data_IF_061805341961
#
_entry.id   IF_061805341961
#
_cell.length_a   1.000
_cell.length_b   1.000
_cell.length_c   1.000
_cell.angle_alpha   90.00
_cell.angle_beta   90.00
_cell.angle_gamma   90.00
#
_symmetry.space_group_name_H-M   'P 1'
#
loop_
_entity.id
_entity.type
_entity.pdbx_description
1 polymer ?
#
# COMPACT_ATOMS: atom_id res chain seq x y z
N UNK A 1 4.51 13.62 4.77
CA UNK A 1 4.99 12.55 3.61
C UNK A 1 5.64 11.06 4.56
N UNK A 2 6.87 11.72 4.85
CA UNK A 2 7.56 10.37 5.21
C UNK A 2 7.54 9.22 5.96
N UNK A 3 6.11 9.99 7.58
CA UNK A 3 6.05 8.57 8.20
C UNK A 3 4.30 8.14 7.38
N UNK A 4 3.65 8.58 6.68
CA UNK A 4 2.53 8.20 6.21
C UNK A 4 2.86 7.18 4.93
N UNK A 5 4.41 7.14 4.41
CA UNK A 5 5.20 6.28 3.70
C UNK A 5 5.55 5.21 4.28
N UNK A 6 6.19 5.30 5.59
CA UNK A 6 6.54 4.53 7.08
C UNK A 6 5.54 3.13 7.03
N UNK A 7 4.60 4.23 7.66
CA UNK A 7 3.15 3.04 8.58
C UNK A 7 2.88 2.83 7.52
N UNK A 8 2.39 3.02 5.95
CA UNK A 8 1.34 2.27 4.97
C UNK A 8 2.66 1.18 4.23
N UNK A 9 3.86 0.96 3.99
CA UNK A 9 4.61 0.36 3.71
C UNK A 9 5.96 -0.57 3.91
N UNK A 10 5.85 0.07 5.63
CA UNK A 10 6.74 -0.60 6.09
C UNK A 10 6.27 -1.16 7.50
N UNK A 11 5.81 -0.53 8.36
CA UNK A 11 4.79 -0.76 9.50
C UNK A 11 3.47 -1.29 9.27
N UNK A 12 2.64 -1.25 8.41
CA UNK A 12 2.12 -2.03 7.62
C UNK A 12 2.31 -3.96 7.59
N UNK A 13 3.40 -3.99 6.57
CA UNK A 13 3.36 -4.95 6.01
C UNK A 13 3.89 -6.02 7.10
N UNK A 14 4.80 -5.36 7.73
CA UNK A 14 5.32 -6.00 9.39
C UNK A 14 4.07 -6.37 10.49
N UNK A 15 3.57 -5.62 10.73
CA UNK A 15 2.03 -5.94 11.75
C UNK A 15 1.39 -7.03 11.25
N UNK A 16 1.22 -6.89 9.90
CA UNK A 16 0.51 -7.80 9.04
C UNK A 16 1.06 -9.35 9.28
N UNK A 17 2.50 -9.20 8.80
CA UNK A 17 3.05 -10.76 8.91
C UNK A 17 2.91 -11.11 10.29
N UNK A 18 3.22 -10.61 11.27
CA UNK A 18 3.07 -10.46 12.68
C UNK A 18 1.36 -11.42 13.64
N UNK A 19 0.42 -11.08 12.64
CA UNK A 19 -0.42 -11.21 13.44
C UNK A 19 -0.59 -12.59 13.20
N UNK A 20 -2.03 -13.41 14.18
CA UNK A 20 -2.43 -14.91 14.90
C UNK A 20 -2.39 -14.95 13.19
N UNK A 21 -2.13 -16.59 12.88
CA UNK A 21 -2.64 -16.69 11.96
C UNK A 21 -4.79 -17.38 11.87
N UNK A 22 -5.32 -17.43 12.99
CA UNK A 22 -6.49 -17.21 13.32
C UNK A 22 -7.09 -15.77 12.53
N UNK A 23 -6.57 -14.99 12.68
CA UNK A 23 -6.79 -13.16 12.70
C UNK A 23 -6.61 -13.31 10.54
N UNK A 24 -5.86 -13.76 10.79
CA UNK A 24 -5.50 -13.54 8.87
C UNK A 24 -6.59 -14.53 8.35
N UNK A 25 -7.23 -16.02 9.18
CA UNK A 25 -7.45 -16.77 8.29
C UNK A 25 -9.60 -15.96 8.17
N UNK A 26 -9.58 -15.28 9.43
CA UNK A 26 -10.87 -14.77 9.06
C UNK A 26 -11.04 -13.49 8.00
N UNK A 27 -9.70 -13.02 7.73
CA UNK A 27 -9.25 -12.01 6.57
C UNK A 27 -9.40 -12.19 5.17
N UNK A 28 -9.66 -14.08 5.31
CA UNK A 28 -9.78 -14.71 3.56
C UNK A 28 -10.70 -13.89 2.70
N UNK A 29 -12.13 -13.37 3.39
CA UNK A 29 -12.73 -13.19 2.50
C UNK A 29 -12.07 -12.42 0.95
N UNK A 30 -12.83 -12.40 -0.31
CA UNK A 30 -11.90 -11.78 -1.10
C UNK A 30 -12.87 -10.36 -1.18
N UNK A 31 -14.05 -10.30 -0.56
CA UNK A 31 -14.08 -8.62 -0.10
C UNK A 31 -13.79 -7.75 0.46
N UNK A 32 -13.10 -8.39 1.84
CA UNK A 32 -12.59 -7.35 2.32
C UNK A 32 -10.63 -6.85 1.69
N UNK A 33 -9.92 -7.96 0.93
CA UNK A 33 -9.42 -7.21 0.51
C UNK A 33 -9.83 -5.71 -0.22
N UNK A 34 -11.06 -6.09 -1.32
CA UNK A 34 -10.99 -4.50 -2.16
C UNK A 34 -11.48 -3.49 -0.98
N UNK A 35 -12.43 -3.96 0.08
CA UNK A 35 -12.75 -2.92 1.30
C UNK A 35 -11.59 -2.50 1.81
N UNK A 36 -10.58 -2.95 2.18
CA UNK A 36 -9.24 -3.00 2.74
C UNK A 36 -8.55 -1.59 1.70
N UNK A 37 -8.49 -2.14 0.62
CA UNK A 37 -7.51 -1.27 -0.56
C UNK A 37 -8.48 -0.31 -0.46
N UNK A 38 -9.42 -0.08 -0.59
CA UNK A 38 -10.59 1.12 -0.93
C UNK A 38 -10.30 2.23 0.49
N UNK A 39 -10.58 1.58 1.53
CA UNK A 39 -10.40 2.53 2.72
C UNK A 39 -8.99 3.21 2.94
N UNK A 40 -7.92 2.31 2.65
CA UNK A 40 -6.81 2.57 2.90
C UNK A 40 -6.46 3.94 1.66
N UNK A 41 -6.79 3.57 0.73
CA UNK A 41 -7.05 4.69 -0.47
C UNK A 41 -7.67 5.74 -0.19
N UNK A 42 -8.61 5.85 0.12
CA UNK A 42 -9.55 7.03 0.89
C UNK A 42 -9.16 7.60 1.82
N UNK A 43 -8.45 7.41 3.13
CA UNK A 43 -8.13 7.85 3.75
C UNK A 43 -6.86 8.29 3.56
N UNK A 44 -5.76 7.66 2.38
CA UNK A 44 -5.18 8.68 2.42
C UNK A 44 -5.22 10.11 0.90
N UNK A 45 -5.98 9.96 0.47
CA UNK A 45 -6.94 10.85 -0.52
C UNK A 45 -7.25 11.96 0.15
N UNK A 46 -8.16 11.54 1.36
CA UNK A 46 -8.91 12.35 2.27
C UNK A 46 -7.89 13.43 3.20
N UNK A 47 -6.84 12.40 4.18
CA UNK A 47 -6.21 13.14 4.18
C UNK A 47 -4.99 14.03 3.73
N UNK A 48 -5.13 14.10 2.51
CA UNK A 48 -3.96 15.34 1.13
C UNK A 48 -5.48 16.02 1.31
N UNK A 49 -6.36 16.10 1.34
CA UNK A 49 -7.32 17.22 0.52
C UNK A 49 -7.25 18.54 1.67
N UNK A 50 -6.79 18.96 0.69
CA UNK A 50 -6.49 20.59 1.26
C UNK A 50 -7.35 21.48 2.45
N UNK A 51 -8.93 21.26 2.20
CA UNK A 51 -9.21 21.06 3.46
C UNK A 51 -9.52 20.80 5.10
N UNK A 52 -8.79 19.38 4.71
CA UNK A 52 -8.64 18.49 5.86
C UNK A 52 -7.19 18.95 6.56
N UNK A 53 -6.58 19.46 5.49
CA UNK A 53 -5.04 20.04 5.96
C UNK A 53 -5.26 21.05 6.87
N UNK A 54 -5.89 22.08 5.80
CA UNK A 54 -6.18 23.37 7.26
C UNK A 54 -6.82 22.97 7.86
N UNK A 55 -7.69 22.58 8.32
CA UNK A 55 -8.45 22.32 9.41
C UNK A 55 -7.91 21.36 10.96
N UNK A 56 -6.34 21.11 10.45
CA UNK A 56 -5.29 19.89 11.41
C UNK A 56 -4.20 20.51 11.52
N UNK A 57 -4.28 22.11 10.81
CA UNK A 57 -3.26 22.79 11.07
C UNK A 57 -3.15 23.20 12.43
N UNK A 58 -1.64 22.98 13.34
CA UNK A 58 -1.83 23.68 14.59
C UNK A 58 -1.73 22.32 16.01
N UNK A 59 -2.22 21.50 15.77
CA UNK A 59 -2.30 20.09 16.35
C UNK A 59 -1.64 18.97 16.39
N UNK A 60 -0.67 18.54 17.11
CA UNK A 60 -0.52 17.50 16.83
C UNK A 60 -1.20 16.06 17.46
N UNK A 61 -2.24 15.98 17.84
CA UNK A 61 -2.97 14.94 17.78
C UNK A 61 -4.06 14.29 16.94
N UNK A 62 -4.61 15.42 15.78
CA UNK A 62 -4.49 15.08 14.42
C UNK A 62 -3.79 14.20 13.77
N UNK A 63 -2.66 14.33 13.76
CA UNK A 63 -1.45 14.16 12.75
C UNK A 63 -1.20 12.70 13.36
N UNK A 64 -1.20 12.67 14.85
CA UNK A 64 -0.54 10.94 15.22
C UNK A 64 -2.01 10.39 15.24
N UNK A 65 -3.44 10.46 15.21
CA UNK A 65 -4.23 9.96 14.97
C UNK A 65 -4.43 9.35 13.58
N UNK A 66 -4.28 10.65 12.68
CA UNK A 66 -4.07 9.88 11.53
C UNK A 66 -3.08 8.67 10.86
N UNK A 67 -2.02 9.07 11.33
CA UNK A 67 -1.29 7.97 10.96
C UNK A 67 -1.26 6.51 11.71
N UNK A 68 -2.41 6.27 13.01
CA UNK A 68 -2.66 5.39 13.93
C UNK A 68 -3.49 4.50 12.42
N UNK A 69 -4.83 5.57 12.20
CA UNK A 69 -5.65 5.21 11.49
C UNK A 69 -5.02 4.46 9.83
N UNK A 70 -4.40 5.23 9.40
CA UNK A 70 -3.26 4.66 8.26
C UNK A 70 -2.97 3.69 8.12
N UNK A 71 -2.04 3.51 9.57
CA UNK A 71 -0.88 2.21 9.81
C UNK A 71 -2.51 1.26 10.00
N UNK A 72 -2.91 1.03 11.17
CA UNK A 72 -4.29 0.20 10.88
C UNK A 72 -4.82 0.20 9.49
N UNK A 73 -5.58 1.00 8.75
CA UNK A 73 -5.97 0.55 7.05
C UNK A 73 -5.04 -0.71 6.10
N UNK A 74 -3.72 0.05 6.35
CA UNK A 74 -2.12 -0.60 6.19
C UNK A 74 -2.56 -2.04 6.58
N UNK A 75 -2.33 -1.96 7.78
CA UNK A 75 -2.28 -3.73 7.87
C UNK A 75 -3.10 -4.70 7.75
N UNK A 76 -4.27 -3.93 7.98
CA UNK A 76 -6.11 -4.87 6.97
C UNK A 76 -5.29 -4.98 5.73
N UNK A 77 -4.71 -4.15 4.84
CA UNK A 77 -4.62 -4.35 3.21
C UNK A 77 -3.61 -5.16 3.38
N UNK A 78 -2.80 -5.37 3.95
CA UNK A 78 -1.46 -6.35 4.18
C UNK A 78 -1.54 -7.67 4.12
N UNK A 79 -2.52 -7.64 5.33
CA UNK A 79 -2.96 -9.11 5.97
C UNK A 79 -3.87 -10.09 4.59
N UNK A 80 -4.33 -8.89 4.47
CA UNK A 80 -5.69 -9.95 3.01
C UNK A 80 -4.77 -9.57 1.72
N UNK A 81 -3.93 -8.79 1.54
CA UNK A 81 -2.78 -9.57 0.48
C UNK A 81 -1.72 -10.17 0.45
N UNK A 82 -1.39 -10.43 2.18
CA UNK A 82 -0.58 -11.68 2.14
C UNK A 82 -1.77 -13.04 1.96
N UNK A 83 -2.48 -12.94 2.48
CA UNK A 83 -3.86 -14.25 2.37
C UNK A 83 -3.92 -14.57 0.96
N UNK A 84 -4.15 -13.62 0.09
CA UNK A 84 -4.17 -13.72 -1.51
C UNK A 84 -3.07 -14.65 -1.90
N UNK A 85 -2.36 -13.95 -1.80
CA UNK A 85 -0.65 -14.62 -2.36
C UNK A 85 -0.63 -16.01 -1.88
N UNK A 86 -1.05 -16.41 -0.34
CA UNK A 86 -0.77 -17.96 -0.30
C UNK A 86 -1.55 -18.80 -0.93
N UNK A 87 -3.03 -18.05 -1.23
CA UNK A 87 -3.85 -18.76 -2.02
C UNK A 87 -3.80 -19.15 -3.85
N UNK A 88 -2.54 -18.50 -4.09
CA UNK A 88 -1.97 -18.37 -5.59
C UNK A 88 -3.41 -17.56 -5.91
N UNK A 89 -4.09 -16.63 -5.23
CA UNK A 89 -4.60 -15.57 -6.56
C UNK A 89 -4.06 -14.23 -7.02
N UNK A 90 -4.68 -13.98 -7.83
CA UNK A 90 -4.49 -12.95 -8.76
C UNK A 90 -5.16 -11.61 -7.95
N UNK A 91 -6.13 -11.64 -6.89
CA UNK A 91 -6.93 -10.57 -6.24
C UNK A 91 -5.88 -9.68 -5.62
N UNK A 92 -4.63 -10.37 -5.07
CA UNK A 92 -3.66 -9.29 -4.51
C UNK A 92 -2.78 -8.33 -5.26
N UNK A 93 -2.46 -9.25 -6.23
CA UNK A 93 -1.41 -8.76 -7.33
C UNK A 93 -2.05 -7.27 -7.82
N UNK A 94 -3.55 -7.38 -8.34
CA UNK A 94 -4.96 -6.63 -8.75
C UNK A 94 -4.80 -5.01 -7.87
N UNK A 95 -5.23 -5.75 -6.47
CA UNK A 95 -5.13 -4.61 -5.80
C UNK A 95 -3.93 -3.69 -5.80
N UNK A 96 -2.41 -4.50 -4.89
CA UNK A 96 -1.41 -3.34 -5.21
C UNK A 96 -1.22 -3.07 -6.07
N UNK A 97 -1.78 -2.96 -7.51
CA UNK A 97 -1.57 -2.29 -8.73
C UNK A 97 -2.72 -1.12 -8.87
N UNK A 98 -3.54 -1.52 -8.61
CA UNK A 98 -4.51 -0.30 -8.23
C UNK A 98 -4.11 0.37 -7.32
N UNK A 99 -4.39 0.05 -5.77
CA UNK A 99 -3.44 0.84 -4.87
C UNK A 99 -2.41 1.96 -5.59
N UNK A 100 -1.15 1.30 -5.66
CA UNK A 100 -0.02 1.91 -6.44
C UNK A 100 -0.51 3.24 -7.39
N UNK A 101 -1.19 2.90 -8.05
CA UNK A 101 -1.61 3.76 -9.44
C UNK A 101 -2.86 4.94 -8.77
N UNK A 102 -3.34 4.64 -7.71
CA UNK A 102 -3.97 5.64 -7.31
C UNK A 102 -3.38 6.60 -6.58
N UNK A 103 -2.51 6.24 -6.15
CA UNK A 103 -0.90 6.60 -5.08
C UNK A 103 -0.43 7.48 -5.80
N UNK A 104 0.19 6.90 -6.88
CA UNK A 104 0.75 8.00 -7.88
C UNK A 104 -0.13 8.75 -8.66
N UNK A 105 -1.32 8.74 -8.98
CA UNK A 105 -2.15 9.52 -9.16
C UNK A 105 -2.22 11.20 -8.47
N UNK A 106 -2.13 10.85 -6.74
CA UNK A 106 -1.92 11.44 -6.23
C UNK A 106 -0.28 12.48 -6.17
N UNK A 107 0.35 11.49 -6.48
CA UNK A 107 1.31 12.06 -6.34
C UNK A 107 1.98 13.20 -7.79
N UNK A 108 1.05 12.49 -8.62
CA UNK A 108 1.18 12.92 -10.06
C UNK A 108 0.76 14.71 -9.61
N UNK A 109 -0.54 14.52 -9.15
CA UNK A 109 -1.40 15.87 -8.69
C UNK A 109 -0.83 16.64 -8.07
N UNK A 110 0.32 16.14 -6.83
CA UNK A 110 1.01 17.25 -5.93
C UNK A 110 2.32 17.75 -6.85
N UNK A 111 2.68 17.30 -7.71
CA UNK A 111 4.23 17.27 -8.53
C UNK A 111 3.91 18.38 -9.09
N UNK A 112 3.01 18.23 -10.35
CA UNK A 112 2.33 19.30 -11.57
C UNK A 112 1.55 20.09 -11.17
N UNK A 113 1.00 20.15 -9.79
CA UNK A 113 0.53 21.57 -8.62
C UNK A 113 1.48 22.77 -9.22
N UNK A 114 1.33 24.34 -10.08
CA UNK A 114 1.22 25.24 -9.80
C UNK A 114 1.49 25.94 -9.18
N UNK A 115 0.63 25.76 -8.09
CA UNK A 115 0.57 26.47 -7.38
C UNK A 115 0.59 25.97 -5.55
N UNK A 116 0.94 26.39 -4.81
CA UNK A 116 0.58 25.34 -3.14
C UNK A 116 -0.67 25.45 -2.97
N UNK A 117 -0.91 24.13 -2.96
CA UNK A 117 -2.53 24.14 -2.94
C UNK A 117 -2.68 24.11 -1.12
N UNK A 118 -1.98 23.72 -0.48
CA UNK A 118 -1.25 24.02 1.51
C UNK A 118 -1.98 25.09 2.16
N UNK A 119 -0.76 25.90 1.67
CA UNK A 119 -0.17 27.57 2.28
C UNK A 119 -0.27 27.35 3.58
N UNK A 120 0.22 26.08 4.15
CA UNK A 120 0.17 26.34 5.86
C UNK A 120 1.20 26.67 6.40
N UNK A 121 1.10 27.35 7.64
CA UNK A 121 2.17 28.77 7.80
C UNK A 121 3.08 27.64 8.63
N UNK A 122 2.78 26.24 9.01
CA UNK A 122 3.63 25.90 10.38
C UNK A 122 3.71 24.09 10.42
N UNK A 123 3.78 23.88 8.98
CA UNK A 123 3.97 22.23 9.07
C UNK A 123 4.64 22.31 7.07
N UNK A 124 5.95 21.34 7.38
CA UNK A 124 6.17 21.23 6.14
C UNK A 124 5.96 19.70 5.79
N UNK A 125 4.97 19.63 4.67
CA UNK A 125 4.46 18.75 4.08
C UNK A 125 5.29 17.54 3.73
N UNK A 126 6.17 17.38 3.32
CA UNK A 126 7.35 15.86 2.72
C UNK A 126 7.69 15.79 4.05
N UNK A 127 8.13 16.12 4.82
CA UNK A 127 9.04 15.52 6.31
C UNK A 127 8.35 15.77 7.41
N UNK A 128 6.75 16.48 7.34
CA UNK A 128 6.32 16.77 8.74
C UNK A 128 7.04 17.42 10.07
N UNK A 129 7.50 18.33 9.24
CA UNK A 129 8.60 19.56 10.30
C UNK A 129 7.87 20.46 10.65
N UNK A 130 7.69 21.17 11.50
CA UNK A 130 7.68 22.59 12.02
C UNK A 130 8.47 23.72 10.66
N UNK A 131 7.80 24.54 10.21
CA UNK A 131 7.99 25.19 8.94
C UNK A 131 6.60 25.76 8.27
N UNK A 132 6.99 26.55 6.97
CA UNK A 132 5.88 27.16 6.68
C UNK A 132 6.10 26.38 4.97
N UNK A 133 4.72 25.48 4.52
CA UNK A 133 4.33 24.57 3.98
C UNK A 133 5.16 25.39 1.86
N UNK A 134 5.84 25.22 1.48
CA UNK A 134 6.45 25.79 0.33
C UNK A 134 5.83 24.89 -1.20
N UNK A 135 5.95 25.25 -2.85
CA UNK A 135 5.69 24.47 -3.52
C UNK A 135 6.75 23.60 -3.76
N UNK A 136 7.65 23.84 -3.41
CA UNK A 136 9.12 22.67 -3.87
C UNK A 136 8.92 21.77 -2.84
N UNK A 137 8.25 21.98 -1.40
CA UNK A 137 7.77 21.20 -0.24
C UNK A 137 6.67 19.91 -0.89
N UNK A 138 5.47 20.65 -1.47
CA UNK A 138 4.73 19.76 -1.95
C UNK A 138 4.97 19.20 -2.97
N UNK A 139 5.58 19.65 -4.16
CA UNK A 139 6.08 19.09 -5.18
C UNK A 139 7.09 17.33 -4.46
N UNK A 140 8.19 17.46 -3.59
CA UNK A 140 8.65 16.92 -3.24
C UNK A 140 8.03 15.53 -2.16
N UNK A 141 6.80 16.24 -1.72
CA UNK A 141 6.23 15.24 -1.06
C UNK A 141 4.81 13.91 -2.25
N UNK A 142 4.80 14.78 -3.19
CA UNK A 142 4.71 14.05 -4.59
C UNK A 142 5.84 13.33 -4.70
N UNK A 143 6.88 13.67 -5.33
CA UNK A 143 8.03 13.01 -5.18
C UNK A 143 8.27 11.62 -4.77
N UNK A 144 8.41 11.38 -3.16
CA UNK A 144 8.56 10.50 -2.53
C UNK A 144 7.58 9.72 -2.95
N UNK A 145 6.07 10.06 -2.99
CA UNK A 145 4.72 9.21 -2.90
C UNK A 145 4.46 8.79 -4.55
N UNK A 146 5.60 9.26 -5.43
CA UNK A 146 5.41 8.22 -6.65
C UNK A 146 6.08 7.41 -6.87
N UNK A 147 7.36 7.61 -5.66
CA UNK A 147 8.55 6.56 -5.99
C UNK A 147 8.65 5.23 -4.69
N UNK A 148 8.57 5.82 -3.95
CA UNK A 148 8.09 4.89 -2.62
C UNK A 148 7.34 4.03 -2.45
N UNK A 149 6.06 4.17 -2.40
CA UNK A 149 4.58 3.84 -2.58
C UNK A 149 4.89 2.80 -3.38
N UNK A 150 4.56 3.15 -4.87
CA UNK A 150 5.05 2.16 -5.88
C UNK A 150 5.68 1.44 -5.99
N UNK A 151 7.09 1.41 -5.88
CA UNK A 151 8.14 0.46 -5.17
C UNK A 151 7.57 -0.39 -4.41
N UNK A 152 7.67 -0.45 -3.60
CA UNK A 152 6.98 -1.40 -2.39
C UNK A 152 6.07 -2.34 -2.82
N UNK A 153 4.41 -2.12 -3.63
CA UNK A 153 3.74 -2.51 -3.93
C UNK A 153 4.47 -3.15 -5.33
N UNK A 154 4.89 -2.51 -6.29
CA UNK A 154 5.61 -3.61 -7.23
C UNK A 154 6.40 -4.49 -6.98
N UNK A 155 6.97 -3.99 -5.74
CA UNK A 155 8.16 -5.28 -5.03
C UNK A 155 7.41 -6.78 -4.66
N UNK A 156 6.38 -6.36 -4.03
CA UNK A 156 5.24 -7.30 -3.36
C UNK A 156 4.46 -7.78 -4.54
N UNK A 157 4.05 -6.74 -5.57
CA UNK A 157 3.66 -7.58 -6.99
C UNK A 157 4.56 -9.11 -7.42
N UNK A 158 5.56 -8.50 -8.05
CA UNK A 158 6.78 -9.18 -8.62
C UNK A 158 7.02 -10.48 -7.60
N UNK A 159 7.19 -10.12 -6.42
CA UNK A 159 7.22 -11.38 -5.62
C UNK A 159 6.03 -12.51 -5.39
N UNK A 160 4.84 -11.70 -5.48
CA UNK A 160 3.20 -12.52 -5.55
C UNK A 160 3.48 -13.60 -7.00
N UNK A 161 3.74 -12.64 -7.98
CA UNK A 161 3.77 -13.58 -9.44
C UNK A 161 4.69 -14.87 -9.45
N UNK A 162 6.18 -14.28 -9.10
CA UNK A 162 7.42 -15.13 -8.99
C UNK A 162 6.89 -16.65 -8.48
N UNK A 163 6.01 -16.32 -7.49
CA UNK A 163 5.56 -17.50 -6.71
C UNK A 163 4.35 -18.38 -7.13
N UNK A 164 3.97 -17.38 -7.79
CA UNK A 164 2.73 -18.57 -8.55
C UNK A 164 3.22 -19.74 -9.58
N UNK A 165 4.19 -18.84 -10.68
CA UNK A 165 4.62 -19.22 -11.26
C UNK A 165 6.01 -20.17 -11.16
N UNK A 166 6.12 -20.14 -10.05
CA UNK A 166 7.04 -21.42 -9.20
C UNK A 166 6.03 -22.46 -8.92
N UNK A 167 4.94 -22.40 -8.55
CA UNK A 167 3.69 -23.22 -7.46
C UNK A 167 3.22 -23.94 -8.59
N UNK A 168 3.65 -23.28 -10.03
CA UNK A 168 2.56 -23.84 -11.20
C UNK A 168 3.59 -24.90 -11.46
N UNK A 169 5.40 -24.93 -11.95
CA UNK A 169 5.89 -25.61 -12.79
C UNK A 169 6.10 -26.70 -11.47
N UNK A 170 6.39 -27.07 -10.38
CA UNK A 170 5.91 -27.76 -9.10
C UNK A 170 4.99 -28.79 -9.61
N UNK A 171 4.15 -27.74 -9.76
CA UNK A 171 2.36 -29.02 -10.21
C UNK A 171 2.88 -29.72 -11.23
N UNK A 172 3.29 -29.21 -11.98
CA UNK A 172 3.66 -30.23 -13.37
C UNK A 172 4.40 -31.04 -13.66
N UNK A 173 5.29 -31.29 -12.98
CA UNK A 173 6.87 -31.93 -12.56
C UNK A 173 6.07 -33.59 -11.95
N UNK A 174 5.11 -33.78 -11.26
CA UNK A 174 4.77 -34.74 -10.78
C UNK A 174 3.60 -35.46 -11.95
N UNK A 175 2.98 -34.85 -12.58
CA UNK A 175 2.20 -35.53 -13.80
C UNK A 175 3.15 -36.21 -14.81
N UNK A 176 4.43 -35.72 -15.48
CA UNK A 176 5.07 -36.15 -16.43
C UNK A 176 6.06 -37.40 -15.53
N UNK A 177 6.28 -37.77 -14.72
CA UNK A 177 6.54 -38.93 -14.18
C UNK A 177 5.78 -40.13 -14.12
N UNK A 178 4.28 -39.43 -13.57
CA UNK A 178 3.18 -40.85 -13.62
C UNK A 178 3.25 -41.50 -15.18
N UNK A 179 3.39 -40.73 -16.41
CA UNK A 179 3.43 -40.58 -17.53
C UNK A 179 4.06 -41.86 -18.38
N UNK A 180 5.75 -41.16 -18.08
CA UNK A 180 6.73 -42.28 -18.52
C UNK A 180 6.95 -43.50 -17.53
N UNK A 181 6.03 -44.13 -16.05
CA UNK A 181 6.16 -45.61 -15.85
C UNK A 181 4.99 -45.87 -16.52
N UNK A 182 4.15 -46.05 -17.63
CA UNK A 182 3.69 -46.73 -18.11
C UNK A 182 3.54 -46.75 -19.74
N UNK A 183 4.86 -46.85 -20.12
CA UNK A 183 5.52 -47.04 -21.43
C UNK A 183 5.38 -48.57 -21.54
N UNK A 184 4.71 -48.90 -22.94
CA UNK A 184 5.13 -50.18 -22.81
C UNK A 184 5.74 -51.18 -22.90
N UNK A 185 6.06 -52.24 -22.12
CA UNK A 185 7.45 -53.39 -22.22
C UNK A 185 7.10 -53.96 -23.38
#
# INVERSE_FOLDING_TARGET
MLFHLAAMNVVGPVLAASLPTSTRLALRRPWLLWSGAALQMALLWAWHAPAVQHGTTGAELPHATSLLILAAAGTLFWACVIESARRGSWGGLAALLLTGKLACLLGVLLIFATRDLYGLPGVVLAFCTTGPSSLDDQQLAGLLMITACPLSYLTAGVWQAARMLLGLEDAAGPVRSNLQSHGPA
#
